data_IF_295560529530
#
_entry.id   IF_295560529530
#
_cell.length_a   1.000
_cell.length_b   1.000
_cell.length_c   1.000
_cell.angle_alpha   90.00
_cell.angle_beta   90.00
_cell.angle_gamma   90.00
#
_symmetry.space_group_name_H-M   'P 1'
#
loop_
_entity.id
_entity.type
_entity.pdbx_description
1 polymer ?
#
# COMPACT_ATOMS: atom_id res chain seq x y z
N UNK A 1 8.97 -16.04 26.13
CA UNK A 1 10.43 -15.23 26.94
C UNK A 1 10.20 -14.29 26.60
N UNK A 2 10.30 -13.54 27.93
CA UNK A 2 9.63 -11.82 27.93
C UNK A 2 10.96 -10.82 28.17
N UNK A 3 11.58 -10.12 27.45
CA UNK A 3 12.62 -9.32 27.54
C UNK A 3 11.88 -8.06 28.63
N UNK A 4 12.29 -8.05 29.47
CA UNK A 4 12.29 -7.05 30.67
C UNK A 4 13.46 -6.34 30.21
N UNK A 5 12.23 -4.80 29.98
CA UNK A 5 13.49 -3.88 29.81
C UNK A 5 14.61 -3.23 31.06
N UNK A 6 15.78 -3.21 30.87
CA UNK A 6 16.46 -2.66 31.96
C UNK A 6 16.58 -0.88 32.15
N UNK A 7 15.49 -0.34 31.33
CA UNK A 7 16.05 0.66 30.99
C UNK A 7 15.47 1.90 32.24
N UNK A 8 16.61 2.42 32.78
CA UNK A 8 15.54 3.25 34.41
C UNK A 8 15.44 4.45 33.53
N UNK A 9 14.25 5.40 33.71
CA UNK A 9 14.10 6.65 33.48
C UNK A 9 15.02 7.35 32.90
N UNK A 10 16.09 7.91 33.76
CA UNK A 10 17.09 8.06 33.91
C UNK A 10 18.16 7.95 32.43
N UNK A 11 17.94 6.68 32.19
CA UNK A 11 18.73 6.18 30.87
C UNK A 11 17.74 6.22 29.78
N UNK A 12 16.38 6.34 29.88
CA UNK A 12 15.69 6.70 28.58
C UNK A 12 15.96 8.36 28.35
N UNK A 13 15.69 9.03 29.37
CA UNK A 13 15.83 11.04 29.11
C UNK A 13 17.22 11.13 28.64
N UNK A 14 18.48 10.24 29.46
CA UNK A 14 19.90 10.15 28.69
C UNK A 14 19.77 10.07 27.01
N UNK A 15 19.16 8.91 27.08
CA UNK A 15 19.18 8.21 25.19
C UNK A 15 18.17 9.60 24.17
N UNK A 16 17.27 9.60 25.12
CA UNK A 16 16.20 10.67 24.40
C UNK A 16 17.12 12.30 24.11
N UNK A 17 18.30 12.40 25.06
CA UNK A 17 18.65 13.74 25.04
C UNK A 17 20.20 13.35 24.02
N UNK A 18 20.21 12.66 24.02
CA UNK A 18 21.66 12.05 22.88
C UNK A 18 21.41 11.33 21.96
N UNK A 19 20.26 11.74 21.48
CA UNK A 19 19.51 10.55 20.44
C UNK A 19 19.97 11.60 19.19
N UNK A 20 20.33 11.49 18.21
CA UNK A 20 20.35 12.44 17.08
C UNK A 20 19.04 12.86 16.56
N UNK A 21 19.01 13.99 16.09
CA UNK A 21 17.59 14.54 16.20
C UNK A 21 17.11 13.70 14.75
N UNK A 22 15.65 13.32 15.45
CA UNK A 22 15.26 11.88 14.57
C UNK A 22 14.34 12.44 13.37
N UNK A 23 15.30 12.13 12.58
CA UNK A 23 14.55 13.28 10.76
C UNK A 23 12.83 12.85 10.72
N UNK A 24 12.53 14.06 10.78
CA UNK A 24 11.21 13.33 9.68
C UNK A 24 11.63 12.62 8.47
N UNK A 25 10.11 12.17 8.13
CA UNK A 25 10.34 11.10 6.51
C UNK A 25 11.02 12.23 5.70
N UNK A 26 10.28 13.35 5.57
CA UNK A 26 10.84 14.32 4.62
C UNK A 26 12.33 14.59 4.82
N UNK A 27 12.96 14.90 5.77
CA UNK A 27 14.00 14.79 6.17
C UNK A 27 15.27 13.90 5.80
N UNK A 28 14.49 12.98 5.81
CA UNK A 28 15.22 11.11 5.75
C UNK A 28 15.15 11.07 4.23
N UNK A 29 14.30 11.82 3.62
CA UNK A 29 14.12 11.79 2.21
C UNK A 29 14.69 12.72 1.32
N UNK A 30 15.14 13.39 1.80
CA UNK A 30 15.38 15.10 1.33
C UNK A 30 17.38 14.41 1.11
N UNK A 31 17.85 13.92 2.25
CA UNK A 31 19.27 13.27 2.52
C UNK A 31 19.12 12.39 1.66
N UNK A 32 18.28 11.37 1.78
CA UNK A 32 18.59 10.06 0.34
C UNK A 32 17.66 9.94 -0.27
N UNK A 33 17.79 11.09 -1.43
CA UNK A 33 16.87 10.83 -2.66
C UNK A 33 16.87 9.04 -3.06
N UNK A 34 15.18 8.63 -3.34
CA UNK A 34 14.94 7.49 -4.41
C UNK A 34 16.09 7.69 -5.58
N UNK A 35 16.41 6.78 -6.38
CA UNK A 35 16.79 7.34 -7.36
C UNK A 35 15.92 7.24 -8.35
N UNK A 36 16.04 7.80 -9.66
CA UNK A 36 14.80 8.28 -10.73
C UNK A 36 14.63 7.02 -11.46
N UNK A 37 13.08 6.95 -11.78
CA UNK A 37 12.85 5.56 -12.72
C UNK A 37 13.30 5.74 -13.56
N UNK A 38 14.10 5.56 -14.18
CA UNK A 38 14.76 5.61 -16.10
C UNK A 38 13.89 4.30 -17.12
N UNK A 39 14.33 5.45 -18.13
CA UNK A 39 13.51 4.07 -19.09
C UNK A 39 14.31 2.72 -19.08
N UNK A 40 15.28 2.51 -19.04
CA UNK A 40 16.06 1.21 -18.81
C UNK A 40 15.24 0.41 -17.59
N UNK A 41 14.49 1.09 -16.59
CA UNK A 41 13.83 0.39 -15.88
C UNK A 41 12.25 0.09 -15.80
N UNK A 42 12.08 0.94 -17.06
CA UNK A 42 10.72 0.88 -17.35
C UNK A 42 10.51 -0.37 -18.47
N UNK A 43 11.07 -0.32 -19.45
CA UNK A 43 11.37 -1.40 -20.34
C UNK A 43 12.00 -3.14 -20.14
N UNK A 44 12.65 -2.79 -18.35
CA UNK A 44 12.71 -3.94 -17.79
C UNK A 44 11.57 -4.74 -17.05
N UNK A 45 10.74 -3.57 -16.56
CA UNK A 45 9.69 -3.77 -16.09
C UNK A 45 8.64 -4.03 -16.95
N UNK A 46 8.46 -4.36 -18.17
CA UNK A 46 8.26 -4.57 -19.40
C UNK A 46 7.85 -6.00 -19.92
N UNK A 47 9.46 -5.86 -19.78
CA UNK A 47 10.04 -8.04 -20.01
C UNK A 47 9.78 -8.78 -18.91
N UNK A 48 9.84 -8.21 -17.42
CA UNK A 48 9.61 -9.05 -16.31
C UNK A 48 7.63 -9.50 -16.25
N UNK A 49 7.06 -8.28 -16.86
CA UNK A 49 5.30 -8.76 -16.71
C UNK A 49 4.87 -9.78 -17.66
N UNK A 50 6.02 -10.38 -18.60
CA UNK A 50 5.99 -11.46 -19.43
C UNK A 50 6.67 -12.64 -19.26
N UNK A 51 7.05 -12.42 -18.06
CA UNK A 51 7.85 -13.70 -17.49
C UNK A 51 6.82 -14.97 -17.19
N UNK A 52 7.33 -16.16 -17.56
CA UNK A 52 6.44 -17.44 -17.97
C UNK A 52 6.40 -18.05 -16.01
N UNK A 53 7.14 -17.59 -15.47
CA UNK A 53 6.71 -17.84 -14.04
C UNK A 53 6.13 -16.22 -13.44
N UNK A 54 4.87 -16.97 -12.43
CA UNK A 54 4.28 -16.21 -11.92
C UNK A 54 4.93 -15.08 -11.05
N UNK A 55 5.64 -15.87 -9.82
CA UNK A 55 6.30 -15.24 -9.02
C UNK A 55 7.24 -13.82 -9.55
N UNK A 56 7.44 -13.97 -11.02
CA UNK A 56 8.07 -12.63 -11.01
C UNK A 56 7.46 -11.80 -11.70
N UNK A 57 6.24 -12.26 -12.25
CA UNK A 57 4.92 -11.17 -12.56
C UNK A 57 4.62 -10.64 -11.70
N UNK A 58 4.44 -11.61 -10.24
CA UNK A 58 3.78 -10.55 -9.04
C UNK A 58 4.96 -9.59 -8.42
N UNK A 59 6.17 -9.92 -8.75
CA UNK A 59 6.86 -8.38 -8.13
C UNK A 59 6.60 -7.30 -9.34
N UNK A 60 6.29 -7.08 -10.17
CA UNK A 60 5.91 -6.59 -11.49
C UNK A 60 4.82 -5.91 -10.85
N UNK A 61 3.40 -6.41 -10.71
CA UNK A 61 2.82 -6.27 -10.20
C UNK A 61 2.44 -5.60 -8.77
N UNK A 62 3.32 -5.70 -7.98
CA UNK A 62 3.71 -4.96 -6.29
C UNK A 62 4.77 -3.84 -6.66
N UNK A 63 4.62 -3.45 -7.91
CA UNK A 63 5.76 -2.78 -7.98
C UNK A 63 5.23 -1.36 -8.19
N UNK A 64 5.43 0.04 -7.62
CA UNK A 64 5.08 1.44 -7.85
C UNK A 64 5.59 2.23 -9.04
N UNK A 65 6.28 1.33 -10.07
CA UNK A 65 6.38 1.75 -10.95
C UNK A 65 6.50 1.26 -12.31
N UNK A 66 5.48 0.17 -12.22
CA UNK A 66 5.29 -0.46 -13.53
C UNK A 66 4.22 0.73 -14.24
N UNK A 67 4.55 0.49 -15.51
CA UNK A 67 3.38 1.66 -16.16
C UNK A 67 2.33 1.04 -16.25
N UNK A 68 1.29 2.18 -16.50
CA UNK A 68 -0.16 1.83 -16.68
C UNK A 68 -0.66 0.30 -17.36
N UNK A 69 -0.02 0.80 -18.98
CA UNK A 69 -0.28 -0.48 -20.04
C UNK A 69 0.21 -1.81 -19.09
N UNK A 70 1.05 -1.75 -18.68
CA UNK A 70 1.49 -3.05 -18.02
C UNK A 70 0.47 -3.53 -16.92
N UNK A 71 0.50 -2.62 -15.73
CA UNK A 71 -0.68 -3.08 -15.12
C UNK A 71 -1.93 -3.47 -15.13
N UNK A 72 -2.57 -2.77 -16.56
CA UNK A 72 -3.63 -3.10 -17.20
C UNK A 72 -3.99 -4.75 -17.65
N UNK A 73 -2.60 -4.47 -18.68
CA UNK A 73 -2.27 -6.57 -18.91
C UNK A 73 -2.16 -7.47 -17.33
N UNK A 74 -1.17 -7.11 -16.40
CA UNK A 74 -1.46 -7.52 -15.16
C UNK A 74 -2.69 -8.14 -14.49
N UNK A 75 -3.72 -6.93 -14.73
CA UNK A 75 -5.21 -7.36 -14.04
C UNK A 75 -5.98 -8.14 -14.93
N UNK A 76 -5.33 -8.72 -15.96
CA UNK A 76 -6.05 -9.52 -16.79
C UNK A 76 -4.96 -10.99 -16.87
N UNK A 77 -3.86 -10.70 -16.15
CA UNK A 77 -2.96 -12.22 -15.91
C UNK A 77 -4.22 -13.99 -15.82
N UNK A 78 -3.42 -14.91 -16.20
CA UNK A 78 -4.01 -15.82 -15.34
C UNK A 78 -3.78 -16.02 -14.67
N UNK A 79 -3.03 -16.20 -13.62
CA UNK A 79 -2.49 -16.12 -12.66
C UNK A 79 -2.98 -15.23 -11.42
N UNK A 80 -4.05 -15.80 -10.70
CA UNK A 80 -4.90 -15.22 -9.21
C UNK A 80 -3.52 -14.44 -8.72
N UNK A 81 -1.99 -15.13 -8.47
CA UNK A 81 -1.37 -14.51 -7.45
C UNK A 81 -0.81 -12.98 -8.08
N UNK A 82 -0.97 -13.06 -9.16
CA UNK A 82 -0.23 -11.64 -9.91
C UNK A 82 -1.23 -10.54 -9.53
N UNK A 83 -2.56 -10.97 -10.18
CA UNK A 83 -4.16 -10.07 -9.91
C UNK A 83 -4.15 -9.68 -8.26
N UNK A 84 -3.95 -10.30 -7.63
CA UNK A 84 -3.84 -10.44 -6.24
C UNK A 84 -2.68 -9.44 -5.66
N UNK A 85 -1.69 -9.46 -6.48
CA UNK A 85 -0.74 -8.60 -6.17
C UNK A 85 -1.22 -7.48 -6.46
N UNK A 86 -1.57 -7.02 -7.28
CA UNK A 86 -1.76 -5.37 -8.09
C UNK A 86 -3.04 -4.99 -7.24
N UNK A 87 -4.09 -5.89 -6.89
CA UNK A 87 -5.41 -5.19 -5.98
C UNK A 87 -4.73 -5.08 -4.86
N UNK A 88 -3.72 -5.21 -4.02
CA UNK A 88 -3.06 -5.01 -2.71
C UNK A 88 -2.26 -3.98 -3.19
N UNK A 89 -2.08 -3.03 -4.32
CA UNK A 89 -0.74 -2.35 -4.11
C UNK A 89 -1.15 -0.45 -4.43
N UNK A 90 -0.97 -0.42 -3.22
CA UNK A 90 -1.26 1.40 -2.97
C UNK A 90 -1.26 2.09 -4.26
N UNK A 91 -0.38 2.27 -4.75
CA UNK A 91 0.49 2.76 -6.01
C UNK A 91 -1.29 2.08 -7.46
N UNK A 92 -1.29 1.49 -7.41
CA UNK A 92 -2.19 0.98 -8.81
C UNK A 92 -3.29 2.02 -8.56
N UNK A 93 -3.43 2.28 -10.14
CA UNK A 93 -4.54 3.54 -10.37
C UNK A 93 -5.71 2.85 -10.36
N UNK A 94 -6.63 3.98 -9.62
CA UNK A 94 -8.57 3.69 -9.46
C UNK A 94 -8.53 3.13 -10.91
N UNK A 95 -8.42 3.00 -12.16
CA UNK A 95 -9.03 2.76 -13.22
C UNK A 95 -8.55 1.01 -13.60
N UNK A 96 -7.33 0.70 -12.67
CA UNK A 96 -6.96 -1.04 -12.85
C UNK A 96 -7.96 -1.84 -11.92
N UNK A 97 -7.72 -0.96 -10.67
CA UNK A 97 -8.55 -1.54 -9.29
C UNK A 97 -9.99 -1.82 -9.38
N UNK A 98 -10.75 -1.16 -10.28
CA UNK A 98 -12.05 -0.91 -11.17
C UNK A 98 -12.24 -2.30 -11.65
N UNK A 99 -10.97 -2.70 -12.41
CA UNK A 99 -11.02 -4.09 -13.30
C UNK A 99 -11.23 -5.32 -12.59
N UNK A 100 -10.71 -5.46 -11.17
CA UNK A 100 -10.59 -6.18 -10.40
C UNK A 100 -11.96 -6.30 -9.70
N UNK A 101 -12.79 -5.80 -9.86
CA UNK A 101 -13.77 -5.50 -8.56
C UNK A 101 -14.95 -6.78 -9.32
N UNK A 102 -14.86 -7.42 -10.19
CA UNK A 102 -15.60 -8.69 -10.60
C UNK A 102 -14.95 -9.39 -10.73
N UNK A 103 -13.44 -9.68 -10.00
CA UNK A 103 -12.67 -10.80 -10.19
C UNK A 103 -13.38 -12.17 -9.94
N UNK A 104 -12.97 -13.56 -10.63
CA UNK A 104 -13.59 -14.38 -10.20
C UNK A 104 -12.98 -14.96 -8.83
N UNK A 105 -11.86 -14.55 -8.33
CA UNK A 105 -11.21 -14.92 -7.05
C UNK A 105 -11.54 -14.19 -6.00
N UNK A 106 -12.10 -14.49 -4.83
CA UNK A 106 -12.52 -14.01 -3.84
C UNK A 106 -11.41 -13.57 -3.21
N UNK A 107 -10.03 -14.10 -3.54
CA UNK A 107 -8.50 -13.44 -2.88
C UNK A 107 -8.61 -11.79 -3.28
N UNK A 108 -8.99 -11.85 -4.59
CA UNK A 108 -8.32 -11.00 -5.30
C UNK A 108 -9.22 -9.71 -4.65
N UNK A 109 -10.43 -9.94 -4.90
CA UNK A 109 -11.50 -9.23 -4.46
C UNK A 109 -11.33 -8.72 -2.65
N UNK A 110 -10.94 -9.82 -1.88
CA UNK A 110 -10.51 -9.62 -0.65
C UNK A 110 -9.14 -8.10 -0.42
N UNK A 111 -8.09 -8.16 -1.04
CA UNK A 111 -7.45 -7.63 -1.22
C UNK A 111 -7.72 -5.82 -1.95
N UNK A 112 -8.99 -6.21 -2.63
CA UNK A 112 -9.49 -4.80 -2.90
C UNK A 112 -10.45 -4.10 -2.59
N UNK A 113 -11.03 -4.69 -1.30
CA UNK A 113 -11.68 -4.95 0.05
C UNK A 113 -10.88 -3.74 0.90
N UNK A 114 -9.56 -4.10 1.25
CA UNK A 114 -8.82 -3.44 2.25
C UNK A 114 -7.83 -2.88 1.28
N UNK A 115 -7.64 -2.68 0.39
CA UNK A 115 -6.71 -1.51 -0.16
C UNK A 115 -7.26 -0.22 -0.26
N UNK A 116 -6.66 0.99 0.38
CA UNK A 116 -7.12 2.19 0.84
C UNK A 116 -7.35 3.05 -0.47
N UNK A 117 -6.40 2.61 -1.76
CA UNK A 117 -6.12 3.08 -2.95
C UNK A 117 -7.22 2.40 -3.84
N UNK A 118 -8.52 2.13 -3.27
CA UNK A 118 -9.63 1.54 -4.11
C UNK A 118 -11.00 2.63 -4.08
N UNK A 119 -11.02 2.87 -5.23
CA UNK A 119 -11.77 4.10 -5.74
C UNK A 119 -13.16 3.40 -4.64
N UNK A 120 -14.29 4.80 -4.45
CA UNK A 120 -15.48 4.63 -3.81
C UNK A 120 -16.25 3.27 -4.75
N UNK A 121 -16.42 3.94 -5.67
CA UNK A 121 -17.37 3.44 -6.72
C UNK A 121 -16.95 1.87 -6.55
N UNK A 122 -15.61 1.71 -6.81
CA UNK A 122 -15.99 -0.13 -6.14
C UNK A 122 -16.17 -0.14 -4.82
N UNK A 123 -15.53 0.33 -3.88
CA UNK A 123 -16.14 -0.27 -2.46
C UNK A 123 -17.71 -0.67 -2.74
N UNK A 124 -18.54 0.40 -3.35
CA UNK A 124 -20.05 0.55 -3.45
C UNK A 124 -20.25 -1.05 -3.81
N UNK A 125 -19.67 -1.48 -4.91
CA UNK A 125 -19.87 -2.74 -5.74
C UNK A 125 -19.49 -4.04 -4.82
N UNK A 126 -18.71 -3.91 -4.21
CA UNK A 126 -18.14 -4.86 -2.93
C UNK A 126 -18.59 -5.19 -2.08
N UNK A 127 -19.33 -4.08 -1.15
CA UNK A 127 -20.34 -4.36 -0.32
C UNK A 127 -21.52 -4.95 -1.08
N UNK A 128 -21.94 -5.48 -2.21
CA UNK A 128 -22.97 -6.60 -2.41
C UNK A 128 -22.23 -7.73 -2.96
N UNK A 129 -21.10 -7.66 -2.45
CA UNK A 129 -19.84 -9.11 -3.01
C UNK A 129 -21.27 -10.48 -2.59
N UNK A 130 -21.07 -11.28 -3.32
CA UNK A 130 -21.30 -12.67 -2.80
C UNK A 130 -20.11 -13.12 -1.88
N UNK A 131 -19.47 -12.96 -1.71
CA UNK A 131 -18.69 -13.37 -0.16
C UNK A 131 -18.73 -12.63 0.97
N UNK A 132 -19.42 -13.59 2.02
CA UNK A 132 -19.57 -12.53 3.38
C UNK A 132 -18.22 -12.32 3.84
N UNK A 133 -16.90 -13.23 3.33
CA UNK A 133 -15.34 -12.53 3.82
C UNK A 133 -15.46 -10.92 3.05
N UNK A 134 -15.44 -11.03 1.92
CA UNK A 134 -15.19 -9.39 1.46
C UNK A 134 -16.08 -8.49 2.24
N UNK A 135 -17.33 -8.62 2.48
CA UNK A 135 -18.08 -7.90 2.95
C UNK A 135 -17.95 -7.33 4.49
N UNK A 136 -17.46 -8.65 5.46
CA UNK A 136 -16.60 -8.42 6.86
C UNK A 136 -15.41 -7.53 6.54
N UNK A 137 -14.69 -7.41 5.64
CA UNK A 137 -13.20 -6.87 5.22
C UNK A 137 -13.42 -5.64 5.02
N UNK A 138 -14.45 -4.84 4.21
CA UNK A 138 -14.97 -3.33 4.15
C UNK A 138 -15.30 -3.04 5.53
N UNK A 139 -16.35 -3.63 6.28
CA UNK A 139 -16.62 -3.51 7.87
C UNK A 139 -15.34 -2.76 8.71
N UNK A 140 -14.64 -4.13 8.50
CA UNK A 140 -13.43 -4.10 9.42
C UNK A 140 -12.54 -2.79 9.20
N UNK A 141 -12.42 -2.37 7.70
CA UNK A 141 -11.89 -1.08 7.22
C UNK A 141 -12.08 -0.13 7.66
N UNK A 142 -13.71 -0.02 7.05
CA UNK A 142 -14.74 1.34 7.94
C UNK A 142 -14.16 1.62 9.44
N UNK A 143 -14.06 0.71 10.39
CA UNK A 143 -13.62 0.47 11.58
C UNK A 143 -12.15 1.02 11.80
N UNK A 144 -11.81 0.57 10.74
CA UNK A 144 -10.13 1.11 11.74
C UNK A 144 -9.36 2.19 10.59
N UNK A 145 -10.03 2.72 9.98
CA UNK A 145 -9.91 3.94 8.82
C UNK A 145 -9.85 4.41 10.15
N UNK A 146 -8.77 5.33 10.41
CA UNK A 146 -8.49 6.31 11.42
C UNK A 146 -8.71 7.71 10.73
N UNK A 147 -10.18 8.51 10.51
CA UNK A 147 -10.40 9.43 10.68
C UNK A 147 -9.20 10.33 10.95
N UNK A 148 -8.45 11.49 9.81
CA UNK A 148 -7.65 12.75 10.33
C UNK A 148 -8.05 13.35 11.20
N UNK A 149 -7.07 12.84 12.53
CA UNK A 149 -7.69 13.78 13.75
C UNK A 149 -7.22 15.09 12.81
N UNK A 150 -8.02 16.09 13.30
CA UNK A 150 -8.26 17.46 12.53
C UNK A 150 -7.31 18.19 13.40
N UNK A 151 -6.06 18.98 12.71
CA UNK A 151 -4.83 19.89 13.16
C UNK A 151 -5.24 20.47 14.53
N UNK A 152 -5.35 20.52 15.23
CA UNK A 152 -5.10 20.85 16.94
C UNK A 152 -4.82 22.47 16.42
N UNK A 153 -5.48 23.21 17.01
CA UNK A 153 -5.72 24.61 16.05
C UNK A 153 -4.13 25.01 16.95
N UNK A 154 -3.33 25.59 16.36
CA UNK A 154 -2.19 26.10 16.79
C UNK A 154 -2.31 27.26 17.97
N UNK A 155 -2.27 26.88 18.42
CA UNK A 155 -1.87 27.74 19.88
C UNK A 155 -1.01 28.80 19.92
N UNK A 156 -1.78 30.47 19.40
CA UNK A 156 -0.93 31.13 18.82
C UNK A 156 -0.49 32.23 20.14
N UNK A 157 1.09 31.32 20.80
CA UNK A 157 1.19 32.13 21.40
C UNK A 157 1.11 33.58 21.08
N UNK A 158 0.35 34.57 21.63
CA UNK A 158 0.86 35.67 21.75
C UNK A 158 1.05 36.57 23.07
N UNK A 159 2.17 36.94 22.45
CA UNK A 159 3.58 38.22 23.08
C UNK A 159 2.97 38.92 23.97
#
# INVERSE_FOLDING_TARGET
MSCIRFTTAAQLEALHRTAPAVLTAEQAAALHPAPEVTPSKIRRLRLLSEHRDPKVRESVASSRHAPLDVQQALARDADEGVRACLARNPAAPASVLTMLVGDTSERVRSWLAVNDATPHAAVVMLECDESPAVRDLLRWREAHIETPAEPEPAEVLRA
#
